data_IF_059719961849
#
_entry.id   IF_059719961849
#
_cell.length_a   1.000
_cell.length_b   1.000
_cell.length_c   1.000
_cell.angle_alpha   90.00
_cell.angle_beta   90.00
_cell.angle_gamma   90.00
#
_symmetry.space_group_name_H-M   'P 1'
#
loop_
_entity.id
_entity.type
_entity.pdbx_description
1 polymer ?
#
# COMPACT_ATOMS: atom_id res chain seq x y z
N UNK A 1 -23.21 -13.04 15.92
CA UNK A 1 -23.15 -12.05 15.33
C UNK A 1 -21.82 -11.49 14.86
N UNK A 2 -21.92 -11.13 13.55
CA UNK A 2 -19.73 -10.87 13.43
C UNK A 2 -19.94 -9.15 13.53
N UNK A 3 -18.52 -9.21 14.43
CA UNK A 3 -18.64 -7.51 14.86
C UNK A 3 -18.63 -6.89 13.43
N UNK A 4 -18.94 -5.88 13.28
CA UNK A 4 -18.79 -4.67 12.41
C UNK A 4 -17.52 -4.32 12.84
N UNK A 5 -16.65 -4.12 11.06
CA UNK A 5 -15.24 -3.78 11.01
C UNK A 5 -15.44 -2.16 11.92
N UNK A 6 -14.70 -2.08 12.55
CA UNK A 6 -14.63 -0.92 13.26
C UNK A 6 -14.05 0.11 12.52
N UNK A 7 -13.83 1.14 12.31
CA UNK A 7 -12.89 2.26 11.76
C UNK A 7 -11.77 2.48 12.42
N UNK A 8 -10.42 1.83 12.22
CA UNK A 8 -9.32 2.06 12.56
C UNK A 8 -8.96 3.74 13.16
N UNK A 9 -9.79 4.82 12.17
CA UNK A 9 -9.05 5.93 13.04
C UNK A 9 -10.03 6.82 14.06
N UNK A 10 -10.47 5.97 14.44
CA UNK A 10 -11.80 6.46 15.45
C UNK A 10 -11.52 5.85 16.99
N UNK A 11 -11.41 6.37 17.73
CA UNK A 11 -11.34 6.45 19.10
C UNK A 11 -12.45 5.09 19.89
N UNK A 12 -11.47 3.61 20.60
CA UNK A 12 -12.68 2.92 20.43
C UNK A 12 -13.31 3.26 22.20
N UNK A 13 -12.93 4.22 22.64
CA UNK A 13 -13.84 5.00 24.10
C UNK A 13 -14.45 6.71 24.05
N UNK A 14 -13.71 7.36 23.33
CA UNK A 14 -14.50 8.69 23.09
C UNK A 14 -15.20 8.90 21.35
N UNK A 15 -14.96 8.17 20.81
CA UNK A 15 -15.37 8.26 19.50
C UNK A 15 -14.45 9.66 18.64
N UNK A 16 -13.47 9.97 19.10
CA UNK A 16 -12.49 11.30 18.45
C UNK A 16 -11.60 10.45 17.35
N UNK A 17 -11.59 10.81 16.15
CA UNK A 17 -10.79 10.68 15.27
C UNK A 17 -9.75 11.03 15.13
N UNK A 18 -8.25 10.18 14.99
CA UNK A 18 -7.23 10.44 15.15
C UNK A 18 -6.37 9.69 14.08
N UNK A 19 -5.26 10.24 13.71
CA UNK A 19 -4.40 9.98 12.98
C UNK A 19 -3.08 8.87 13.53
N UNK A 20 -2.51 7.88 13.13
CA UNK A 20 -1.80 6.92 13.15
C UNK A 20 -0.34 7.43 13.76
N UNK A 21 -0.02 7.61 15.25
CA UNK A 21 1.17 7.92 15.12
C UNK A 21 2.66 7.31 15.09
N UNK A 22 2.61 5.78 14.55
CA UNK A 22 3.40 5.28 14.12
C UNK A 22 2.55 4.03 12.94
N UNK A 23 3.04 3.91 12.05
CA UNK A 23 2.69 2.61 11.21
C UNK A 23 4.27 2.21 11.04
N UNK A 24 3.29 0.94 10.62
CA UNK A 24 4.56 -0.63 10.57
C UNK A 24 3.86 -1.31 9.13
N UNK A 25 4.78 -2.08 8.59
CA UNK A 25 4.44 -3.40 7.17
C UNK A 25 4.43 -4.83 8.24
N UNK A 26 3.64 -5.77 7.97
CA UNK A 26 3.31 -6.30 8.44
C UNK A 26 3.39 -7.49 6.60
N UNK A 27 4.29 -8.20 6.34
CA UNK A 27 4.13 -9.19 5.10
C UNK A 27 3.78 -10.10 4.99
N UNK A 28 3.09 -10.77 4.53
CA UNK A 28 2.75 -12.29 4.29
C UNK A 28 4.00 -12.96 3.98
N UNK A 29 4.58 -14.33 4.84
CA UNK A 29 5.69 -15.36 4.22
C UNK A 29 5.49 -15.96 2.72
N UNK A 30 3.48 -16.03 2.79
CA UNK A 30 3.57 -16.81 1.94
C UNK A 30 2.49 -16.26 1.04
N UNK A 31 2.84 -16.32 -0.56
CA UNK A 31 2.22 -15.71 -1.36
C UNK A 31 0.67 -16.35 -1.31
N UNK A 32 -0.16 -15.45 -2.04
CA UNK A 32 -1.58 -16.43 -2.22
C UNK A 32 -1.74 -17.46 -3.44
N UNK A 33 -3.17 -17.87 -3.31
CA UNK A 33 -3.42 -18.79 -4.68
C UNK A 33 -2.89 -18.01 -5.88
N UNK A 34 -2.62 -17.11 -6.23
CA UNK A 34 -2.59 -16.07 -7.13
C UNK A 34 -1.60 -15.24 -7.58
N UNK A 35 -0.36 -16.11 -6.31
CA UNK A 35 1.16 -15.53 -6.44
C UNK A 35 1.32 -14.07 -5.96
N UNK A 36 0.32 -13.93 -4.76
CA UNK A 36 0.02 -12.70 -4.74
C UNK A 36 1.02 -12.23 -3.25
N UNK A 37 1.64 -11.42 -2.78
CA UNK A 37 1.83 -11.32 -1.53
C UNK A 37 1.24 -10.16 -0.84
N UNK A 38 0.51 -10.56 0.82
CA UNK A 38 -0.34 -9.51 1.41
C UNK A 38 0.70 -8.96 2.21
N UNK A 39 0.77 -7.43 2.04
CA UNK A 39 1.19 -6.26 3.03
C UNK A 39 0.52 -5.50 3.58
N UNK A 40 0.20 -5.70 4.90
CA UNK A 40 -0.87 -5.58 5.64
C UNK A 40 -0.38 -3.80 6.24
N UNK A 41 -0.87 -2.82 6.47
CA UNK A 41 -0.23 -1.72 6.80
C UNK A 41 -1.23 -1.50 8.35
N UNK A 42 -0.43 -1.45 9.45
CA UNK A 42 -0.46 -1.74 10.94
C UNK A 42 -0.10 -0.15 11.16
N UNK A 43 -1.34 0.74 12.05
CA UNK A 43 -1.09 1.49 12.69
C UNK A 43 -1.00 1.71 14.41
N UNK A 44 -0.02 2.37 15.35
CA UNK A 44 -0.95 3.01 16.27
C UNK A 44 -1.15 4.21 16.71
N UNK A 45 -2.15 4.01 17.06
CA UNK A 45 -3.44 5.66 17.51
C UNK A 45 -2.47 5.56 18.66
N UNK A 46 -2.40 7.34 19.19
CA UNK A 46 -3.15 7.60 20.37
C UNK A 46 -4.13 8.63 20.54
N UNK A 47 -5.08 8.59 21.34
CA UNK A 47 -6.46 9.60 21.47
C UNK A 47 -5.82 10.60 21.72
N UNK A 48 -5.80 11.87 21.54
CA UNK A 48 -5.39 13.51 22.43
C UNK A 48 -6.13 13.69 23.31
N UNK A 49 -7.89 13.37 23.30
CA UNK A 49 -8.55 13.55 24.30
C UNK A 49 -8.90 12.88 25.33
N UNK A 50 -8.49 11.37 25.25
CA UNK A 50 -8.92 10.56 26.52
C UNK A 50 -7.25 10.06 26.72
N UNK A 51 -6.01 10.22 26.17
CA UNK A 51 -4.60 9.42 26.39
C UNK A 51 -4.99 7.81 25.58
N UNK A 52 -6.20 7.78 25.60
CA UNK A 52 -6.01 5.93 25.20
C UNK A 52 -5.28 5.19 23.75
N UNK A 53 -4.33 3.94 23.77
CA UNK A 53 -3.51 3.84 22.72
C UNK A 53 -4.25 2.30 22.55
N UNK A 54 -4.36 2.36 20.94
CA UNK A 54 -4.61 0.87 20.25
C UNK A 54 -4.06 0.67 18.80
N UNK A 55 -4.46 -0.44 18.51
CA UNK A 55 -3.72 -0.88 17.21
C UNK A 55 -4.84 -1.20 15.96
N UNK A 56 -4.46 -0.67 14.73
CA UNK A 56 -5.38 -1.02 14.14
C UNK A 56 -4.71 -1.19 12.58
N UNK A 57 -5.26 -1.96 11.95
CA UNK A 57 -4.91 -2.59 10.64
C UNK A 57 -5.68 -1.00 9.02
N UNK A 58 -4.65 -0.47 8.96
CA UNK A 58 -4.88 0.80 8.23
C UNK A 58 -5.51 0.19 6.80
N UNK A 59 -4.16 -0.46 6.04
CA UNK A 59 -4.57 -0.81 4.98
C UNK A 59 -4.01 -2.12 4.57
N UNK A 60 -5.04 -2.82 3.42
CA UNK A 60 -4.19 -4.31 3.43
C UNK A 60 -3.90 -3.79 1.62
N UNK A 61 -2.85 -4.06 1.18
CA UNK A 61 -2.05 -4.36 0.05
C UNK A 61 -1.73 -5.88 -0.60
N UNK A 62 -2.23 -6.28 -1.43
CA UNK A 62 -1.99 -7.33 -2.58
C UNK A 62 -0.94 -7.22 -3.58
N UNK A 63 0.01 -7.79 -3.53
CA UNK A 63 0.99 -6.89 -4.47
C UNK A 63 1.70 -8.64 -4.94
N UNK A 64 1.50 -8.84 -6.52
CA UNK A 64 1.69 -9.95 -7.11
C UNK A 64 0.93 -10.09 -8.01
N UNK A 65 1.66 -11.36 -9.19
CA UNK A 65 1.11 -11.67 -10.21
C UNK A 65 0.36 -10.48 -11.01
N UNK A 66 0.71 -9.34 -11.66
CA UNK A 66 0.36 -8.67 -12.85
C UNK A 66 -1.05 -7.60 -12.86
N UNK A 67 -1.23 -7.69 -11.22
CA UNK A 67 -2.41 -7.08 -10.75
C UNK A 67 -2.28 -6.59 -9.14
N UNK A 68 -2.23 -5.16 -8.78
CA UNK A 68 -2.31 -4.66 -7.80
C UNK A 68 -3.79 -4.52 -7.04
N UNK A 69 -3.99 -5.08 -6.13
CA UNK A 69 -5.34 -5.05 -5.09
C UNK A 69 -5.43 -4.06 -3.77
N UNK A 70 -5.43 -3.07 -3.53
CA UNK A 70 -5.45 -2.15 -2.65
C UNK A 70 -7.23 -2.34 -1.71
N UNK A 71 -6.82 -2.94 -0.73
CA UNK A 71 -8.33 -3.45 0.19
C UNK A 71 -8.44 -2.13 1.51
N UNK A 72 -9.12 -0.63 1.29
CA UNK A 72 -9.14 -0.27 2.13
C UNK A 72 -10.04 -0.22 3.02
N UNK A 73 -10.18 -0.19 4.93
CA UNK A 73 -10.58 -0.37 5.82
C UNK A 73 -12.32 -0.32 5.57
N UNK A 74 -12.93 0.66 4.11
CA UNK A 74 -14.36 0.59 4.21
C UNK A 74 -15.02 -0.41 3.13
N UNK A 75 -14.31 -1.30 2.46
CA UNK A 75 -14.83 -2.43 2.00
C UNK A 75 -14.83 -1.70 -0.25
N UNK A 76 -14.19 -0.73 0.13
CA UNK A 76 -13.99 -0.34 -1.42
C UNK A 76 -12.39 -1.21 -2.04
N UNK A 77 -12.85 -2.51 -3.02
CA UNK A 77 -12.11 -2.64 -3.63
C UNK A 77 -11.63 -1.76 -4.56
N UNK A 78 -10.29 -1.09 -5.04
CA UNK A 78 -9.84 -0.28 -5.91
C UNK A 78 -8.36 -1.16 -6.18
N UNK A 79 -9.37 -2.08 -7.41
CA UNK A 79 -8.21 -2.60 -8.12
C UNK A 79 -8.20 -1.46 -8.88
N UNK A 80 -6.47 -1.58 -9.09
CA UNK A 80 -6.27 -0.78 -9.58
C UNK A 80 -5.62 -1.90 -11.52
N UNK A 81 -6.51 -1.44 -12.01
CA UNK A 81 -6.16 -2.23 -13.71
C UNK A 81 -4.98 -1.24 -14.21
N UNK A 82 -3.74 -2.45 -13.91
CA UNK A 82 -2.83 -1.35 -15.06
C UNK A 82 -3.53 -1.40 -16.46
N UNK A 83 -4.28 -0.43 -16.78
CA UNK A 83 -4.30 -0.07 -18.24
C UNK A 83 -3.13 0.74 -18.23
N UNK A 84 -2.45 -0.12 -19.20
CA UNK A 84 -1.27 0.60 -19.48
C UNK A 84 -0.69 2.25 -19.73
N UNK A 85 -0.03 2.37 -19.43
CA UNK A 85 0.86 3.86 -18.72
C UNK A 85 1.92 2.84 -18.65
N UNK A 86 2.89 2.68 -20.11
CA UNK A 86 4.19 2.08 -20.22
C UNK A 86 5.12 3.22 -19.27
N UNK A 87 5.29 3.48 -18.36
CA UNK A 87 6.50 4.35 -17.88
C UNK A 87 7.48 3.28 -18.53
N UNK A 88 8.12 3.42 -19.86
CA UNK A 88 9.58 2.73 -20.15
C UNK A 88 10.07 3.35 -19.54
N UNK A 89 11.17 2.38 -18.66
CA UNK A 89 12.51 3.03 -18.35
C UNK A 89 13.44 3.89 -19.51
N UNK A 90 12.89 4.84 -19.49
CA UNK A 90 14.29 5.60 -20.54
C UNK A 90 15.05 5.49 -19.94
N UNK A 91 16.20 4.52 -20.49
CA UNK A 91 17.47 4.45 -20.43
C UNK A 91 17.97 5.65 -21.26
N UNK A 92 18.45 6.19 -20.62
CA UNK A 92 19.25 7.51 -22.10
C UNK A 92 19.77 6.63 -22.65
N UNK A 93 19.22 6.76 -24.42
CA UNK A 93 19.89 6.13 -25.47
C UNK A 93 21.11 7.23 -25.42
N UNK A 94 22.07 7.13 -25.18
CA UNK A 94 23.36 8.12 -25.89
C UNK A 94 23.59 7.34 -27.24
N UNK A 95 22.90 8.63 -28.17
CA UNK A 95 23.16 8.14 -29.61
C UNK A 95 24.54 8.30 -29.78
N UNK A 96 25.31 7.44 -29.71
CA UNK A 96 26.64 7.42 -30.63
C UNK A 96 26.62 7.65 -32.49
N UNK A 97 26.30 8.81 -32.51
CA UNK A 97 26.82 8.72 -34.26
C UNK A 97 28.04 8.29 -34.96
N UNK A 98 27.65 7.30 -35.65
CA UNK A 98 28.94 5.83 -36.35
C UNK A 98 29.75 6.98 -36.84
N UNK A 99 29.56 8.05 -37.44
CA UNK A 99 31.14 8.81 -38.10
C UNK A 99 31.97 9.70 -37.11
N UNK A 100 31.82 8.96 -35.79
CA UNK A 100 32.82 9.60 -35.06
C UNK A 100 33.77 8.37 -34.26
N UNK A 101 33.50 7.55 -35.25
CA UNK A 101 34.32 6.25 -34.86
C UNK A 101 35.53 5.77 -36.12
N UNK A 102 35.71 6.34 -37.11
CA UNK A 102 36.23 6.43 -38.51
C UNK A 102 36.72 7.50 -39.33
N UNK A 103 37.55 8.12 -38.47
CA UNK A 103 38.58 8.46 -38.95
C UNK A 103 39.83 8.69 -38.38
N UNK A 104 40.59 7.87 -38.98
CA UNK A 104 42.13 7.32 -39.25
C UNK A 104 42.62 7.96 -37.95
#
# INVERSE_FOLDING_TARGET
MPRGKKDPYVCPRCGTRTEPAKTWQLVSPFPDAKGRITITVMGSFVCPECGHRWRGVISKIKVGGSEVEVESGKGAKAAIKNGKEKEERRGEIIEIDIDDIDEE
#
